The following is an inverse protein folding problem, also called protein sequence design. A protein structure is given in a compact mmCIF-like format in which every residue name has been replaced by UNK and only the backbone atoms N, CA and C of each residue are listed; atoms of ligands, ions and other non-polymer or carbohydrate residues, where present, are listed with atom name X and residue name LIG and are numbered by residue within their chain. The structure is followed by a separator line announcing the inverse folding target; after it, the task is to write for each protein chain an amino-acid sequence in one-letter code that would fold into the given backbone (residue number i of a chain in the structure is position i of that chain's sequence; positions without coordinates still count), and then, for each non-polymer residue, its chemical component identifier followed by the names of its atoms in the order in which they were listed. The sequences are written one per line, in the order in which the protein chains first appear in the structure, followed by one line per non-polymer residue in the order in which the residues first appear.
data_IF_900105291202
#
_entry.id   IF_900105291202
#
_cell.length_a   1.000
_cell.length_b   1.000
_cell.length_c   1.000
_cell.angle_alpha   90.00
_cell.angle_beta   90.00
_cell.angle_gamma   90.00
#
_symmetry.space_group_name_H-M   'P 1'
#
loop_
_entity.id
_entity.type
_entity.pdbx_description
1 polymer ?
#
# COMPACT_ATOMS: atom_id res chain seq x y z
N UNK A 1 14.21 -5.48 3.27
CA UNK A 1 13.77 -5.10 2.10
C UNK A 1 12.35 -5.46 1.35
N UNK A 2 11.48 -4.37 1.26
CA UNK A 2 9.92 -4.77 1.57
C UNK A 2 9.83 -6.01 0.23
N UNK A 3 8.90 -7.12 0.54
CA UNK A 3 8.98 -8.12 -0.63
C UNK A 3 7.44 -8.07 -0.71
N UNK A 4 6.76 -6.52 -0.68
CA UNK A 4 5.39 -6.24 -1.07
C UNK A 4 5.20 -6.01 -2.52
N UNK A 5 4.17 -6.22 -3.43
CA UNK A 5 3.77 -6.31 -4.41
C UNK A 5 3.81 -4.51 -4.58
N UNK A 6 3.76 -3.48 -5.77
CA UNK A 6 3.61 -2.36 -5.82
C UNK A 6 1.69 -2.11 -5.46
N UNK A 7 1.61 -1.05 -4.97
CA UNK A 7 -0.15 -0.49 -4.51
C UNK A 7 -0.81 -0.85 -6.13
N UNK A 8 -0.19 -0.35 -7.37
CA UNK A 8 -1.34 -1.01 -8.48
C UNK A 8 -0.40 -1.71 -9.42
N UNK A 9 -0.87 -2.72 -10.22
CA UNK A 9 0.23 -3.94 -10.78
C UNK A 9 0.66 -3.26 -11.94
N UNK A 10 -0.07 -1.87 -12.58
CA UNK A 10 0.59 -1.43 -14.23
C UNK A 10 1.55 -0.57 -13.91
N UNK A 11 1.98 0.04 -12.38
CA UNK A 11 2.76 1.05 -12.02
C UNK A 11 4.58 0.53 -12.53
N UNK A 12 5.28 1.66 -12.80
CA UNK A 12 6.28 1.02 -13.77
C UNK A 12 7.77 1.51 -12.35
N UNK A 13 8.21 0.05 -12.31
CA UNK A 13 9.53 0.17 -11.38
C UNK A 13 10.44 0.50 -12.13
N UNK A 14 11.14 1.96 -11.31
CA UNK A 14 12.49 2.42 -11.90
C UNK A 14 13.69 1.31 -11.02
N UNK A 15 13.84 1.47 -9.72
CA UNK A 15 14.64 0.84 -8.89
C UNK A 15 13.75 -0.21 -8.05
N UNK A 16 14.37 -1.10 -7.07
CA UNK A 16 13.64 -1.39 -5.82
C UNK A 16 13.09 -0.61 -5.10
N UNK A 17 11.39 -0.95 -4.71
CA UNK A 17 10.61 0.43 -4.43
C UNK A 17 10.83 1.51 -4.69
N UNK A 18 11.21 1.96 -5.77
CA UNK A 18 11.18 3.30 -6.31
C UNK A 18 10.55 3.26 -7.48
N UNK A 19 9.28 3.71 -7.68
CA UNK A 19 8.22 3.64 -8.67
C UNK A 19 7.93 4.99 -9.27
N UNK A 20 7.61 5.32 -10.62
CA UNK A 20 7.06 6.09 -11.54
C UNK A 20 5.76 6.42 -10.88
N UNK A 21 5.59 7.42 -10.51
CA UNK A 21 3.97 8.08 -10.15
C UNK A 21 3.15 7.12 -10.86
N UNK A 22 2.38 6.57 -10.83
CA UNK A 22 0.87 6.20 -11.51
C UNK A 22 0.07 7.40 -11.80
N UNK A 23 -0.77 7.24 -13.19
CA UNK A 23 -1.01 8.20 -13.71
C UNK A 23 -3.25 7.69 -13.81
N UNK A 24 -3.88 9.06 -13.86
CA UNK A 24 -5.15 8.80 -13.38
C UNK A 24 -5.28 7.91 -15.05
N UNK A 25 -4.38 8.33 -16.12
CA UNK A 25 -4.62 7.71 -17.55
C UNK A 25 -4.73 6.18 -17.53
N UNK A 26 -3.02 6.01 -16.95
CA UNK A 26 -2.74 4.64 -16.91
C UNK A 26 -3.84 3.70 -15.79
N UNK A 27 -4.45 4.62 -14.85
CA UNK A 27 -5.51 3.53 -14.60
C UNK A 27 -6.79 3.09 -14.89
N UNK A 28 -7.18 4.36 -16.08
CA UNK A 28 -8.31 4.38 -17.06
C UNK A 28 -7.59 2.99 -17.70
N UNK A 29 -6.89 3.38 -18.73
CA UNK A 29 -6.13 2.07 -19.27
C UNK A 29 -5.95 1.13 -19.36
N UNK A 30 -5.60 0.49 -17.57
CA UNK A 30 -5.62 -0.89 -16.85
C UNK A 30 -7.07 -1.11 -16.72
N UNK A 31 -8.16 -0.45 -16.32
CA UNK A 31 -9.58 -0.55 -15.97
C UNK A 31 -10.05 -0.83 -17.09
N UNK A 32 -9.83 -0.35 -18.20
CA UNK A 32 -10.51 -0.98 -19.59
C UNK A 32 -10.27 -1.75 -19.95
N UNK A 33 -9.08 -2.46 -19.89
CA UNK A 33 -8.57 -3.94 -20.26
C UNK A 33 -9.21 -4.91 -19.40
N UNK A 34 -9.40 -4.85 -18.41
CA UNK A 34 -9.48 -5.33 -17.44
C UNK A 34 -11.63 -5.70 -16.67
N UNK A 35 -12.03 -4.33 -16.95
CA UNK A 35 -13.33 -4.50 -16.86
C UNK A 35 -14.00 -4.10 -17.86
N UNK A 36 -14.91 -5.52 -18.33
CA UNK A 36 -16.00 -5.04 -19.19
C UNK A 36 -17.29 -3.92 -18.98
N UNK A 37 -16.63 -2.98 -18.17
CA UNK A 37 -17.46 -1.40 -18.04
C UNK A 37 -16.45 -0.18 -18.19
N UNK A 38 -17.19 0.48 -18.63
CA UNK A 38 -17.03 1.92 -18.52
C UNK A 38 -15.70 2.52 -17.19
N UNK A 39 -14.19 2.63 -17.39
CA UNK A 39 -13.84 3.25 -16.52
C UNK A 39 -14.50 4.35 -15.68
N UNK A 40 -14.95 4.96 -16.50
CA UNK A 40 -15.29 6.57 -16.25
C UNK A 40 -16.24 6.61 -15.07
N UNK A 41 -17.35 5.33 -15.26
CA UNK A 41 -18.13 5.31 -14.06
C UNK A 41 -17.64 4.75 -12.39
N UNK A 42 -16.31 4.64 -12.79
CA UNK A 42 -15.55 3.77 -11.32
C UNK A 42 -14.77 4.85 -10.58
N UNK A 43 -14.29 5.49 -11.83
CA UNK A 43 -13.24 6.24 -11.37
C UNK A 43 -13.69 7.72 -11.05
N UNK A 44 -14.26 7.54 -9.53
CA UNK A 44 -15.08 8.98 -8.85
C UNK A 44 -13.48 10.29 -8.36
N UNK A 45 -12.17 9.72 -8.62
CA UNK A 45 -11.05 10.63 -8.09
C UNK A 45 -10.40 11.24 -9.32
N UNK A 46 -10.30 12.54 -8.87
CA UNK A 46 -9.38 13.57 -9.83
C UNK A 46 -7.80 13.29 -10.22
N UNK A 47 -7.14 13.61 -10.87
CA UNK A 47 -5.66 13.33 -11.23
C UNK A 47 -4.69 13.82 -10.04
N UNK A 48 -3.81 13.68 -9.70
CA UNK A 48 -3.03 13.96 -8.36
C UNK A 48 -2.40 15.16 -9.10
N UNK A 49 -1.58 15.62 -7.84
CA UNK A 49 -0.73 17.25 -8.05
C UNK A 49 0.23 16.93 -9.35
N UNK A 50 0.98 16.18 -9.71
CA UNK A 50 1.82 15.95 -10.89
C UNK A 50 1.03 16.28 -12.04
N UNK A 51 -0.06 15.68 -12.18
CA UNK A 51 -0.26 16.34 -13.42
C UNK A 51 -0.69 17.80 -14.02
N UNK A 52 -1.44 18.50 -12.76
CA UNK A 52 -1.01 19.92 -12.54
C UNK A 52 0.37 20.45 -12.45
N UNK A 53 1.63 19.47 -12.25
CA UNK A 53 2.71 20.63 -12.49
C UNK A 53 3.61 20.08 -13.85
N UNK A 54 2.77 19.31 -14.54
CA UNK A 54 3.12 18.72 -15.61
C UNK A 54 2.26 19.55 -16.73
N UNK A 55 1.10 20.13 -16.47
CA UNK A 55 0.97 20.87 -17.46
C UNK A 55 1.48 22.57 -17.48
N UNK A 56 2.39 23.09 -16.57
CA UNK A 56 3.06 24.13 -16.39
C UNK A 56 4.94 23.82 -16.74
N UNK A 57 5.12 22.32 -16.56
CA UNK A 57 6.08 22.50 -17.34
C UNK A 57 6.30 20.98 -18.41
N UNK A 58 6.18 20.78 -18.89
CA UNK A 58 6.10 19.19 -18.96
C UNK A 58 7.55 18.35 -19.27
N UNK A 59 8.50 19.29 -18.26
CA UNK A 59 9.72 17.92 -17.94
C UNK A 59 9.50 17.39 -16.36
N UNK A 60 8.48 17.67 -15.75
CA UNK A 60 8.25 17.36 -14.83
C UNK A 60 8.24 15.85 -14.41
N UNK A 61 9.07 15.34 -13.42
CA UNK A 61 9.69 14.49 -13.39
C UNK A 61 9.17 13.69 -11.86
N UNK A 62 8.25 12.85 -11.35
CA UNK A 62 8.36 12.68 -9.95
C UNK A 62 7.77 10.78 -9.86
N UNK A 63 8.57 10.79 -8.65
CA UNK A 63 8.96 9.15 -8.23
C UNK A 63 7.78 9.16 -6.99
N UNK A 64 7.55 7.71 -6.50
CA UNK A 64 6.86 7.51 -5.10
C UNK A 64 8.01 6.31 -4.77
N UNK A 65 8.34 6.55 -3.37
CA UNK A 65 8.81 5.30 -2.47
C UNK A 65 8.39 4.53 -1.64
N UNK A 66 8.00 3.43 -1.85
CA UNK A 66 7.14 2.13 -0.78
C UNK A 66 8.56 1.89 0.07
N UNK A 67 9.57 3.09 0.70
CA UNK A 67 10.61 2.18 1.54
C UNK A 67 9.78 2.56 3.24
N UNK A 68 9.87 1.31 3.83
CA UNK A 68 9.42 1.09 4.96
C UNK A 68 9.48 2.14 6.14
N UNK A 69 9.22 2.89 6.92
CA UNK A 69 9.82 3.74 8.01
C UNK A 69 10.42 2.74 9.10
N UNK A 70 10.23 1.80 9.15
CA UNK A 70 10.55 0.92 10.35
C UNK A 70 11.03 -0.78 9.55
N UNK A 71 12.55 -0.83 9.71
CA UNK A 71 12.97 -2.28 8.68
C UNK A 71 13.21 -3.16 9.95
N UNK A 72 12.99 -4.32 9.56
CA UNK A 72 13.64 -5.49 10.41
C UNK A 72 13.89 -6.36 9.34
N UNK A 73 15.25 -6.90 9.28
CA UNK A 73 15.61 -7.96 8.45
C UNK A 73 14.83 -9.21 8.45
N UNK A 74 14.19 -9.52 9.77
CA UNK A 74 13.18 -10.38 9.13
C UNK A 74 12.07 -10.54 8.18
N UNK A 75 11.92 -9.45 7.97
CA UNK A 75 10.62 -9.13 6.66
C UNK A 75 11.22 -9.59 5.68
N UNK A 76 12.38 -9.88 5.39
CA UNK A 76 12.99 -10.86 4.11
C UNK A 76 12.83 -12.49 4.44
N UNK A 77 12.39 -12.31 5.21
CA UNK A 77 12.73 -14.01 5.60
C UNK A 77 11.92 -14.98 5.03
N UNK A 78 12.23 -15.85 4.04
CA UNK A 78 11.56 -16.62 3.04
C UNK A 78 12.01 -18.18 3.40
N UNK A 79 12.32 -18.04 4.60
CA UNK A 79 13.15 -19.48 5.29
C UNK A 79 11.65 -20.61 5.83
N UNK A 80 11.37 -22.01 5.56
CA UNK A 80 10.33 -22.33 5.68
C UNK A 80 9.74 -22.42 7.28
N UNK A 81 9.25 -21.94 7.77
CA UNK A 81 8.69 -21.92 9.10
C UNK A 81 8.27 -23.56 9.22
N UNK A 82 8.36 -23.75 11.10
CA UNK A 82 8.30 -24.78 11.09
C UNK A 82 7.03 -24.51 11.70
N UNK A 83 5.87 -23.90 11.81
CA UNK A 83 4.85 -23.47 12.67
C UNK A 83 4.07 -23.88 11.59
N UNK A 84 3.22 -24.77 12.02
CA UNK A 84 1.84 -25.05 11.34
C UNK A 84 0.83 -24.36 10.90
N UNK A 85 0.31 -23.43 9.78
CA UNK A 85 -0.68 -22.71 9.29
C UNK A 85 -1.64 -21.77 10.30
N UNK A 86 -2.55 -23.35 10.56
CA UNK A 86 -3.38 -23.04 12.03
C UNK A 86 -2.82 -22.13 13.15
N UNK A 87 -1.82 -22.72 13.66
CA UNK A 87 -1.29 -22.25 15.27
C UNK A 87 -1.15 -21.10 14.69
N UNK A 88 -0.62 -20.57 13.66
CA UNK A 88 -0.07 -19.21 13.74
C UNK A 88 -1.34 -18.31 13.44
N UNK A 89 -2.18 -18.80 12.97
CA UNK A 89 -3.10 -18.04 12.80
C UNK A 89 -4.20 -17.49 14.31
N UNK A 90 -3.84 -18.89 15.12
CA UNK A 90 -4.43 -18.88 16.33
C UNK A 90 -3.93 -17.90 17.27
N UNK A 91 -2.61 -17.87 16.81
CA UNK A 91 -1.69 -16.83 17.73
C UNK A 91 -1.71 -15.28 17.60
N UNK A 92 -1.72 -15.08 16.22
CA UNK A 92 -2.26 -13.82 15.62
C UNK A 92 -3.52 -13.45 16.32
N UNK A 93 -4.50 -13.96 16.38
CA UNK A 93 -5.90 -13.92 17.17
C UNK A 93 -5.87 -13.64 18.59
N UNK A 94 -4.98 -13.98 19.17
CA UNK A 94 -4.81 -13.89 20.49
C UNK A 94 -3.93 -12.63 20.91
N UNK A 95 -2.93 -12.31 19.93
CA UNK A 95 -1.91 -11.03 19.98
C UNK A 95 -2.94 -9.56 19.94
N UNK A 96 -3.21 -9.66 18.35
CA UNK A 96 -4.43 -8.58 18.13
C UNK A 96 -5.71 -8.60 19.50
N UNK A 97 -6.01 -9.81 20.03
CA UNK A 97 -6.55 -9.15 21.24
C UNK A 97 -6.10 -8.57 22.46
N UNK A 98 -4.58 -8.94 22.44
CA UNK A 98 -3.34 -8.13 23.38
C UNK A 98 -3.81 -6.69 23.24
N UNK A 99 -3.43 -6.50 21.74
CA UNK A 99 -3.20 -5.04 21.03
C UNK A 99 -4.39 -4.24 21.78
N UNK A 100 -5.94 -4.94 21.00
CA UNK A 100 -7.20 -4.51 21.39
C UNK A 100 -7.41 -4.17 22.87
N UNK A 101 -6.71 -4.62 23.89
CA UNK A 101 -7.24 -4.59 25.07
C UNK A 101 -6.42 -3.60 25.70
N UNK A 102 -4.74 -3.31 25.13
CA UNK A 102 -3.91 -2.16 25.39
C UNK A 102 -4.43 -1.03 24.91
N UNK A 103 -5.10 -0.81 23.90
CA UNK A 103 -5.75 0.31 23.17
C UNK A 103 -6.53 1.26 23.92
N UNK A 104 -7.63 -0.29 24.01
CA UNK A 104 -9.25 0.18 24.53
C UNK A 104 -8.78 1.15 26.14
N UNK A 105 -7.66 0.13 27.30
CA UNK A 105 -7.55 1.15 28.50
C UNK A 105 -6.94 2.63 28.00
N UNK A 106 -5.81 2.71 27.12
CA UNK A 106 -5.12 3.60 26.62
C UNK A 106 -6.48 4.54 26.40
N UNK A 107 -7.72 4.05 26.03
CA UNK A 107 -8.31 5.50 25.28
C UNK A 107 -9.47 5.57 26.15
N UNK A 108 -9.95 4.82 27.27
CA UNK A 108 -10.90 5.11 28.38
C UNK A 108 -9.88 5.97 29.69
N UNK A 109 -8.73 5.80 29.28
CA UNK A 109 -8.11 6.54 30.61
C UNK A 109 -8.13 8.36 30.08
N UNK A 110 -7.97 8.22 28.48
CA UNK A 110 -8.08 9.20 28.11
C UNK A 110 -9.87 10.09 28.06
N UNK A 111 -10.73 9.57 27.39
CA UNK A 111 -11.84 9.43 27.30
C UNK A 111 -12.60 10.45 28.57
N UNK A 112 -12.33 9.25 29.76
CA UNK A 112 -12.79 9.47 31.31
C UNK A 112 -11.76 10.64 31.84
N UNK A 113 -11.43 11.71 31.21
CA UNK A 113 -10.47 12.96 31.94
C UNK A 113 -11.25 14.21 30.92
#
# INVERSE_FOLDING_TARGET
MILEEPEVPYVKELYKAIYLMPTTKQTYDYLEKHLGKDPAKIIKTGTSSDNYARSVNPNVFILITEVPYYYDPRMEDLSKSDTIRRKAILNSIEESRKILNFVDKGYREVKGS
#
